data_IF_561072612746
#
_entry.id   IF_561072612746
#
_cell.length_a   1.000
_cell.length_b   1.000
_cell.length_c   1.000
_cell.angle_alpha   90.00
_cell.angle_beta   90.00
_cell.angle_gamma   90.00
#
_symmetry.space_group_name_H-M   'P 1'
#
loop_
_entity.id
_entity.type
_entity.pdbx_description
1 polymer ?
#
# COMPACT_ATOMS: atom_id res chain seq x y z
N UNK A 1 0.19 -2.59 -10.18
CA UNK A 1 0.48 -1.64 -10.99
C UNK A 1 1.29 -0.47 -9.72
N UNK A 2 2.11 0.11 -10.72
CA UNK A 2 2.25 1.22 -9.95
C UNK A 2 1.39 2.51 -9.31
N UNK A 3 2.56 3.41 -8.60
CA UNK A 3 1.55 4.30 -7.63
C UNK A 3 1.41 5.63 -8.89
N UNK A 4 2.08 5.68 -9.49
CA UNK A 4 2.18 6.78 -11.04
C UNK A 4 1.24 6.76 -11.96
N UNK A 5 0.94 5.25 -12.22
CA UNK A 5 -0.13 5.05 -13.20
C UNK A 5 -1.69 4.92 -12.66
N UNK A 6 -1.45 4.63 -10.78
CA UNK A 6 -2.83 4.53 -10.52
C UNK A 6 -3.29 6.40 -10.10
N UNK A 7 -2.17 6.93 -9.84
CA UNK A 7 -2.64 8.36 -9.45
C UNK A 7 -2.89 8.86 -11.01
N UNK A 8 -2.15 8.44 -12.24
CA UNK A 8 -3.17 9.07 -13.47
C UNK A 8 -4.58 8.20 -13.86
N UNK A 9 -4.60 7.83 -13.36
CA UNK A 9 -5.96 6.95 -13.63
C UNK A 9 -6.90 7.61 -12.91
N UNK A 10 -6.96 7.38 -11.49
CA UNK A 10 -7.50 8.17 -10.41
C UNK A 10 -8.08 9.73 -10.75
N UNK A 11 -6.81 10.56 -11.19
CA UNK A 11 -7.21 11.58 -11.60
C UNK A 11 -8.07 12.11 -13.00
N UNK A 12 -7.46 11.19 -13.94
CA UNK A 12 -8.63 11.21 -15.62
C UNK A 12 -9.94 10.74 -15.09
N UNK A 13 -10.57 9.35 -14.14
CA UNK A 13 -11.84 9.25 -13.58
C UNK A 13 -12.47 10.29 -12.77
N UNK A 14 -11.63 10.78 -11.73
CA UNK A 14 -12.52 12.21 -11.02
C UNK A 14 -12.60 13.53 -12.37
N UNK A 15 -12.09 13.79 -13.14
CA UNK A 15 -12.28 14.89 -14.14
C UNK A 15 -13.97 14.20 -15.45
N UNK A 16 -14.00 12.91 -15.03
CA UNK A 16 -15.62 12.47 -15.45
C UNK A 16 -16.54 12.25 -14.46
N UNK A 17 -16.50 12.84 -13.33
CA UNK A 17 -17.16 12.46 -12.26
C UNK A 17 -17.35 11.78 -11.53
N UNK A 18 -16.02 10.47 -11.72
CA UNK A 18 -16.22 9.85 -10.52
C UNK A 18 -15.07 9.65 -9.37
N UNK A 19 -16.13 9.73 -8.13
CA UNK A 19 -14.82 9.97 -7.15
C UNK A 19 -14.00 8.74 -6.68
N UNK A 20 -12.99 8.94 -6.79
CA UNK A 20 -11.40 7.78 -6.20
C UNK A 20 -10.97 8.14 -4.70
N UNK A 21 -10.43 6.59 -4.46
CA UNK A 21 -9.33 6.76 -3.38
C UNK A 21 -8.23 5.94 -3.67
N UNK A 22 -7.22 6.34 -3.28
CA UNK A 22 -5.71 5.55 -3.47
C UNK A 22 -5.36 5.29 -2.17
N UNK A 23 -5.16 3.86 -1.65
CA UNK A 23 -4.41 3.22 -0.89
C UNK A 23 -3.06 2.94 -1.44
N UNK A 24 -2.01 3.83 -0.24
CA UNK A 24 -0.51 3.83 -1.02
C UNK A 24 0.29 3.58 0.46
N UNK A 25 2.03 2.69 -0.47
CA UNK A 25 2.80 2.48 0.25
C UNK A 25 3.68 3.63 0.10
N UNK A 26 3.77 4.50 -0.69
CA UNK A 26 4.82 5.04 -1.64
C UNK A 26 4.40 6.95 -1.47
N UNK A 27 4.48 7.42 -0.25
CA UNK A 27 4.18 8.55 -0.23
C UNK A 27 4.25 9.92 -0.91
N UNK A 28 5.65 9.78 -0.96
CA UNK A 28 6.85 10.68 -2.08
C UNK A 28 5.76 10.51 -3.53
N UNK A 29 5.45 9.20 -4.10
CA UNK A 29 5.33 8.92 -5.67
C UNK A 29 3.73 9.79 -5.71
N UNK A 30 2.79 9.02 -4.26
CA UNK A 30 1.58 9.22 -4.63
C UNK A 30 1.19 11.15 -4.57
N UNK A 31 2.21 12.10 -3.72
CA UNK A 31 2.49 13.58 -3.68
C UNK A 31 2.56 14.07 -5.22
N UNK A 32 4.01 13.26 -5.17
CA UNK A 32 4.58 14.19 -6.75
C UNK A 32 3.62 14.03 -8.14
N UNK A 33 2.61 13.11 -8.15
CA UNK A 33 1.60 12.68 -9.15
C UNK A 33 0.61 13.34 -8.62
N UNK A 34 0.25 14.09 -7.76
CA UNK A 34 -0.42 15.05 -6.98
C UNK A 34 -1.97 13.82 -7.41
N UNK A 35 -2.30 12.57 -6.58
CA UNK A 35 -3.59 11.80 -6.54
C UNK A 35 -4.49 12.54 -5.54
N UNK A 36 -5.62 12.72 -6.28
CA UNK A 36 -6.70 12.81 -5.77
C UNK A 36 -7.05 13.07 -4.24
N UNK A 37 -7.23 11.64 -3.66
CA UNK A 37 -7.10 11.37 -2.15
C UNK A 37 -6.45 10.07 -1.95
N UNK A 38 -5.41 10.35 -1.28
CA UNK A 38 -4.41 9.31 -0.85
C UNK A 38 -4.36 8.69 0.49
N UNK A 39 -4.76 7.11 0.79
CA UNK A 39 -4.60 7.07 2.29
C UNK A 39 -2.87 6.36 2.44
N UNK A 40 -2.37 6.82 2.88
CA UNK A 40 -0.70 5.93 3.24
C UNK A 40 -0.62 5.53 4.19
N UNK A 41 -0.43 4.14 3.81
CA UNK A 41 -0.20 3.47 5.01
C UNK A 41 1.48 2.52 5.24
N UNK A 42 2.19 3.25 5.93
CA UNK A 42 3.56 2.82 5.66
C UNK A 42 4.05 1.12 6.47
N UNK A 43 3.21 0.77 5.21
CA UNK A 43 3.89 -1.14 5.28
C UNK A 43 4.71 -1.16 4.47
N UNK A 44 5.15 -2.39 3.98
CA UNK A 44 5.97 -3.26 3.04
C UNK A 44 5.03 -2.84 1.69
N UNK A 45 5.93 -2.50 0.59
CA UNK A 45 5.28 -2.19 -0.79
C UNK A 45 4.26 -3.40 -1.18
N UNK A 46 3.09 -3.36 -1.57
CA UNK A 46 2.03 -4.25 -1.96
C UNK A 46 1.39 -4.81 -0.62
N UNK A 47 1.18 -4.12 0.49
CA UNK A 47 0.82 -4.22 1.63
C UNK A 47 -0.06 -2.84 1.85
N UNK A 48 -0.90 -2.22 0.92
CA UNK A 48 -1.55 -1.28 1.10
C UNK A 48 -3.02 -0.57 2.07
N UNK A 49 -3.40 -1.60 1.83
CA UNK A 49 -4.77 -2.19 2.35
C UNK A 49 -4.53 -2.60 4.05
N UNK A 50 -3.70 -3.68 4.22
CA UNK A 50 -3.71 -4.16 5.52
C UNK A 50 -2.38 -5.37 5.20
N UNK A 51 -2.11 -6.03 6.71
CA UNK A 51 -1.14 -7.37 6.90
C UNK A 51 -1.51 -8.34 6.14
N UNK A 52 -0.83 -9.13 5.41
CA UNK A 52 -0.89 -10.31 5.01
C UNK A 52 -1.99 -11.42 5.73
N UNK A 53 -3.12 -11.71 5.86
CA UNK A 53 -3.94 -12.99 6.90
C UNK A 53 -4.28 -12.27 7.97
N UNK A 54 -4.38 -10.65 8.01
CA UNK A 54 -4.76 -10.15 8.99
C UNK A 54 -6.31 -9.41 8.60
N UNK A 55 -7.32 -10.16 8.65
CA UNK A 55 -8.56 -9.36 8.40
C UNK A 55 -8.98 -8.27 9.54
N UNK A 56 -8.78 -8.17 10.35
CA UNK A 56 -9.47 -7.07 11.18
C UNK A 56 -8.28 -5.72 10.59
N UNK A 57 -7.62 -6.07 10.18
CA UNK A 57 -6.35 -4.91 10.17
C UNK A 57 -6.76 -4.82 8.31
N UNK A 58 -6.68 -5.39 7.48
CA UNK A 58 -7.12 -5.22 6.35
C UNK A 58 -8.90 -4.61 5.87
N UNK A 59 -9.82 -4.78 6.88
CA UNK A 59 -11.24 -4.18 7.14
C UNK A 59 -10.88 -3.07 7.51
N UNK A 60 -10.06 -2.42 8.68
CA UNK A 60 -9.93 -1.57 9.25
C UNK A 60 -9.29 -0.39 7.44
N UNK A 61 -8.43 -0.86 7.27
CA UNK A 61 -7.23 -0.36 6.09
C UNK A 61 -8.68 0.24 4.70
N UNK A 62 -9.12 -0.74 4.93
CA UNK A 62 -10.70 -0.76 3.62
C UNK A 62 -11.60 0.57 3.64
N UNK A 63 -12.04 0.60 5.50
CA UNK A 63 -12.58 1.46 5.66
C UNK A 63 -12.24 2.59 5.88
N UNK A 64 -11.33 2.71 6.43
CA UNK A 64 -10.76 4.02 6.27
C UNK A 64 -9.87 5.19 4.99
N UNK A 65 -9.96 4.17 4.16
CA UNK A 65 -9.71 4.76 2.93
C UNK A 65 -11.15 4.96 1.90
N UNK A 66 -12.10 4.50 2.26
CA UNK A 66 -13.77 4.85 2.06
C UNK A 66 -14.17 6.02 2.79
N UNK A 67 -13.58 6.28 4.09
CA UNK A 67 -14.40 7.27 4.84
C UNK A 67 -13.42 8.46 3.76
N UNK A 68 -12.39 8.17 3.31
CA UNK A 68 -11.52 9.87 2.91
C UNK A 68 -12.93 10.38 1.27
N UNK A 69 -13.57 9.69 0.82
CA UNK A 69 -14.67 10.18 0.04
C UNK A 69 -15.41 11.10 0.55
N UNK A 70 -15.89 11.00 1.50
CA UNK A 70 -16.83 12.00 2.52
C UNK A 70 -15.97 13.35 2.85
N UNK A 71 -14.84 12.67 3.67
CA UNK A 71 -14.14 13.44 4.42
C UNK A 71 -12.99 14.93 4.00
N UNK A 72 -12.87 13.99 2.62
CA UNK A 72 -11.62 14.58 2.01
C UNK A 72 -12.37 15.24 0.70
N UNK A 73 -12.33 17.18 0.79
CA UNK A 73 -12.56 17.84 -0.24
C UNK A 73 -12.21 18.42 -1.48
N UNK A 74 -10.73 18.48 -0.62
CA UNK A 74 -9.00 18.96 -1.34
C UNK A 74 -8.54 17.87 -1.81
N UNK A 75 -8.38 17.63 -3.95
CA UNK A 75 -7.30 17.10 -3.76
C UNK A 75 -6.18 17.52 -3.67
N UNK A 76 -5.45 16.27 -4.12
CA UNK A 76 -4.24 16.46 -3.32
C UNK A 76 -3.33 15.70 -2.20
N UNK A 77 -4.99 15.77 -1.38
CA UNK A 77 -4.61 15.19 -0.28
C UNK A 77 -3.98 14.10 0.27
N UNK A 78 -3.16 14.07 1.33
CA UNK A 78 -2.68 12.90 1.76
C UNK A 78 -2.72 12.49 3.38
N UNK A 79 -3.90 11.71 3.40
CA UNK A 79 -3.75 10.84 5.15
C UNK A 79 -2.97 9.99 4.92
N UNK A 80 -2.02 10.21 6.57
CA UNK A 80 -1.52 8.96 7.06
C UNK A 80 -2.53 8.18 7.93
N UNK A 81 -2.66 6.68 7.68
CA UNK A 81 -3.32 5.74 8.59
C UNK A 81 -2.86 5.40 9.95
N UNK A 82 -1.93 5.83 10.50
CA UNK A 82 -1.31 5.75 11.81
C UNK A 82 -0.95 4.13 11.79
N UNK A 83 -0.99 3.37 11.07
CA UNK A 83 -1.00 1.90 11.13
C UNK A 83 0.47 1.76 11.14
N UNK A 84 0.59 0.75 12.33
CA UNK A 84 1.99 -0.25 12.25
C UNK A 84 2.18 -1.62 11.66
N UNK A 85 3.04 -1.51 10.79
CA UNK A 85 3.70 -2.76 10.39
C UNK A 85 3.88 -3.86 11.25
N UNK A 86 5.10 -3.51 12.27
CA UNK A 86 5.53 -4.38 13.37
C UNK A 86 6.32 -3.49 14.23
N UNK A 87 6.60 -3.52 15.42
CA UNK A 87 7.15 -3.01 16.74
C UNK A 87 8.10 -2.66 16.82
N UNK A 88 8.80 -3.30 15.45
CA UNK A 88 10.57 -2.47 15.39
C UNK A 88 10.44 -2.32 13.62
N UNK A 89 11.12 -1.00 13.59
CA UNK A 89 11.70 -0.40 12.17
C UNK A 89 12.60 -1.06 11.46
N UNK A 90 13.20 -2.74 12.03
CA UNK A 90 14.11 -3.05 11.71
C UNK A 90 13.63 -3.55 9.98
N UNK A 91 12.54 -3.96 9.87
CA UNK A 91 11.95 -4.50 8.39
C UNK A 91 12.30 -3.75 7.41
N UNK A 92 12.42 -2.04 7.56
CA UNK A 92 12.36 -1.35 6.85
C UNK A 92 13.80 -1.26 5.73
N UNK A 93 14.70 -1.92 6.93
CA UNK A 93 16.33 -1.86 6.46
C UNK A 93 16.39 -3.15 5.88
N UNK A 94 15.97 -4.32 6.53
CA UNK A 94 16.25 -5.69 6.10
C UNK A 94 14.91 -6.28 4.95
N UNK A 95 14.14 -5.85 4.58
CA UNK A 95 12.94 -6.13 3.63
C UNK A 95 14.13 -6.10 2.19
N UNK A 96 15.00 -5.41 1.74
CA UNK A 96 15.61 -5.49 0.63
C UNK A 96 17.25 -6.27 0.46
N UNK A 97 17.57 -7.33 1.30
CA UNK A 97 18.14 -8.03 2.22
C UNK A 97 18.02 -9.32 2.10
N UNK A 98 19.00 -10.13 2.06
CA UNK A 98 18.82 -11.46 2.60
C UNK A 98 18.32 -12.10 3.89
N UNK A 99 18.80 -11.08 4.59
CA UNK A 99 18.48 -11.76 6.00
C UNK A 99 17.00 -10.58 5.95
N UNK A 100 15.72 -12.06 6.22
CA UNK A 100 14.53 -11.18 5.76
C UNK A 100 13.42 -12.01 7.34
N UNK A 101 14.00 -11.56 8.14
CA UNK A 101 13.31 -12.40 9.50
C UNK A 101 11.97 -12.41 9.80
N UNK A 102 11.30 -11.86 8.95
CA UNK A 102 9.68 -11.72 8.96
C UNK A 102 9.35 -12.65 7.59
N UNK A 103 10.22 -13.20 7.03
CA UNK A 103 9.65 -14.20 5.97
C UNK A 103 9.54 -15.31 6.68
N UNK A 104 8.22 -16.07 6.30
CA UNK A 104 8.15 -17.16 6.79
C UNK A 104 9.12 -18.46 5.62
N UNK A 105 9.81 -19.53 6.51
CA UNK A 105 10.63 -20.36 6.38
C UNK A 105 9.79 -21.36 5.13
N UNK A 106 8.47 -21.45 5.22
CA UNK A 106 7.46 -22.16 4.01
C UNK A 106 7.60 -21.22 3.15
N UNK A 107 7.33 -19.80 3.24
CA UNK A 107 7.09 -18.90 2.19
C UNK A 107 8.58 -19.02 1.04
N UNK A 108 9.52 -18.76 1.91
CA UNK A 108 10.95 -19.13 0.66
C UNK A 108 11.04 -20.42 0.65
N UNK A 109 11.24 -21.68 1.17
CA UNK A 109 10.94 -22.83 0.50
C UNK A 109 9.88 -23.14 -0.46
N UNK A 110 9.13 -22.18 -1.03
CA UNK A 110 8.13 -22.47 -1.65
C UNK A 110 8.12 -21.82 -2.72
N UNK A 111 8.81 -20.20 -2.46
CA UNK A 111 9.80 -19.51 -3.92
C UNK A 111 11.14 -20.09 -4.15
N UNK A 112 11.62 -20.90 -3.40
CA UNK A 112 12.72 -21.31 -4.10
C UNK A 112 12.45 -22.48 -5.09
N UNK A 113 11.26 -23.82 -4.83
CA UNK A 113 10.79 -24.63 -5.49
C UNK A 113 9.92 -24.33 -6.28
N UNK A 114 9.27 -22.90 -6.52
CA UNK A 114 9.02 -22.27 -7.63
C UNK A 114 10.15 -21.65 -8.52
N UNK A 115 11.42 -21.19 -8.05
CA UNK A 115 12.18 -21.08 -8.75
C UNK A 115 12.96 -21.89 -9.76
N UNK A 116 12.98 -22.88 -9.37
CA UNK A 116 13.53 -24.49 -9.36
C UNK A 116 12.53 -24.82 -10.88
N UNK A 117 11.49 -24.46 -11.04
CA UNK A 117 10.60 -25.17 -11.81
C UNK A 117 10.52 -24.15 -12.85
N UNK A 118 11.64 -23.02 -13.21
CA UNK A 118 11.67 -22.28 -14.16
C UNK A 118 12.07 -23.01 -15.36
N UNK A 119 11.40 -22.64 -16.82
CA UNK A 119 11.57 -23.39 -18.35
C UNK A 119 13.00 -23.41 -18.48
#
# INVERSE_FOLDING_TARGET
>A
MCHQTVSLVARYLEEQGMPTVVWSNARDITEQAFTPRTLFTNYPLGNPVGKPGDLSDQRAGLVAGLQLLESVAQAGTVVDSGRVWSDSRKWMRLIFTEEQPFLRPQAEAKRLADIGKAP
#
